data_IF_867064648885
#
_entry.id   IF_867064648885
#
_cell.length_a   1.000
_cell.length_b   1.000
_cell.length_c   1.000
_cell.angle_alpha   90.00
_cell.angle_beta   90.00
_cell.angle_gamma   90.00
#
_symmetry.space_group_name_H-M   'P 1'
#
loop_
_entity.id
_entity.type
_entity.pdbx_description
1 polymer ?
#
# COMPACT_ATOMS: atom_id res chain seq x y z
N UNK A 1 -4.40 19.93 24.02
CA UNK A 1 -4.11 20.74 24.45
C UNK A 1 -3.58 21.26 23.12
N UNK A 2 -4.00 22.33 22.05
CA UNK A 2 -3.17 22.30 21.06
C UNK A 2 -2.67 23.56 20.86
N UNK A 3 -1.32 23.50 20.61
CA UNK A 3 -0.50 24.45 20.41
C UNK A 3 -0.26 24.85 18.48
N UNK A 4 -0.79 25.89 18.32
CA UNK A 4 -1.16 26.29 16.75
C UNK A 4 0.49 27.60 16.71
N UNK A 5 1.48 26.86 15.91
CA UNK A 5 3.03 28.09 15.66
C UNK A 5 2.10 28.86 14.41
N UNK A 6 2.75 29.80 14.30
CA UNK A 6 2.49 30.48 13.05
C UNK A 6 2.94 30.17 11.90
N UNK A 7 2.39 30.49 10.75
CA UNK A 7 2.02 30.06 8.95
C UNK A 7 3.22 31.18 8.23
N UNK A 8 4.63 30.69 8.01
CA UNK A 8 5.33 31.89 7.21
C UNK A 8 4.83 31.35 6.17
N UNK A 9 4.30 32.25 5.16
CA UNK A 9 4.30 31.72 3.87
C UNK A 9 5.82 32.01 2.95
N UNK A 10 5.98 30.91 2.29
CA UNK A 10 7.15 30.65 1.19
C UNK A 10 6.81 31.74 -0.23
N UNK A 11 7.58 32.41 -0.75
CA UNK A 11 7.69 33.35 -1.74
C UNK A 11 7.74 32.49 -3.00
N UNK A 12 7.17 32.55 -3.58
CA UNK A 12 7.54 31.95 -5.07
C UNK A 12 8.51 31.51 -5.75
N UNK A 13 9.07 30.47 -6.02
CA UNK A 13 10.06 30.25 -7.13
C UNK A 13 10.04 30.77 -8.91
N UNK A 14 11.38 31.17 -8.89
CA UNK A 14 11.75 31.57 -10.04
C UNK A 14 11.58 30.57 -11.37
N UNK A 15 10.85 30.52 -12.45
CA UNK A 15 11.11 29.69 -13.43
C UNK A 15 12.49 29.73 -14.24
N UNK A 16 13.28 29.02 -13.90
CA UNK A 16 14.87 28.37 -14.90
C UNK A 16 14.13 27.71 -15.81
N UNK A 17 14.57 27.67 -17.05
CA UNK A 17 14.63 26.76 -17.87
C UNK A 17 15.82 25.90 -17.79
N UNK A 18 15.44 24.10 -17.60
CA UNK A 18 17.01 23.62 -18.21
C UNK A 18 16.33 22.68 -19.27
N UNK A 19 17.46 23.22 -20.50
CA UNK A 19 16.97 22.16 -21.67
C UNK A 19 17.88 20.84 -21.61
N UNK A 20 17.37 19.97 -21.90
CA UNK A 20 18.55 18.76 -22.32
C UNK A 20 19.69 18.29 -23.31
N UNK A 21 21.31 18.29 -22.32
CA UNK A 21 22.02 17.90 -23.29
C UNK A 21 22.35 16.62 -23.31
N UNK A 22 22.30 15.87 -24.43
CA UNK A 22 22.65 14.60 -24.79
C UNK A 22 23.88 14.54 -24.50
N UNK A 23 24.25 13.45 -24.19
CA UNK A 23 25.78 13.02 -23.94
C UNK A 23 25.56 11.31 -24.24
N UNK A 24 25.53 10.57 -25.58
CA UNK A 24 26.28 9.17 -25.64
C UNK A 24 27.58 8.77 -25.15
N UNK A 25 27.30 7.99 -24.27
CA UNK A 25 28.55 6.65 -24.49
C UNK A 25 28.14 5.43 -23.88
N UNK A 26 28.60 4.94 -24.88
CA UNK A 26 28.87 3.18 -24.56
C UNK A 26 29.50 2.58 -23.58
N UNK A 27 28.72 1.86 -22.84
CA UNK A 27 30.19 0.53 -21.81
C UNK A 27 29.66 -0.30 -21.48
N UNK A 28 30.08 -1.88 -22.01
CA UNK A 28 29.84 -2.93 -21.37
C UNK A 28 29.46 -3.40 -19.91
N UNK A 29 29.09 -4.57 -19.71
CA UNK A 29 28.67 -5.17 -18.77
C UNK A 29 29.69 -5.29 -18.21
N UNK A 30 29.79 -5.51 -16.35
CA UNK A 30 30.49 -6.30 -15.76
C UNK A 30 30.83 -5.35 -14.65
N UNK A 31 30.21 -5.36 -13.39
CA UNK A 31 30.21 -5.08 -11.85
C UNK A 31 28.98 -5.71 -11.32
N UNK A 32 29.33 -6.83 -10.62
CA UNK A 32 28.67 -6.83 -9.57
C UNK A 32 29.48 -6.74 -8.05
N UNK A 33 29.00 -5.19 -7.99
CA UNK A 33 29.32 -4.46 -7.17
C UNK A 33 29.42 -5.16 -5.32
N UNK A 34 30.41 -5.69 -4.80
CA UNK A 34 30.29 -5.96 -3.64
C UNK A 34 29.91 -5.25 -2.55
N UNK A 35 29.04 -5.19 -1.96
CA UNK A 35 28.60 -4.76 -0.43
C UNK A 35 29.48 -5.51 0.31
N UNK A 36 30.14 -4.85 0.67
CA UNK A 36 31.47 -4.84 2.18
C UNK A 36 30.07 -4.18 3.15
N UNK A 37 29.99 -5.09 4.84
CA UNK A 37 29.66 -4.60 5.60
C UNK A 37 27.86 -4.62 5.77
N UNK A 38 27.59 -5.57 5.68
CA UNK A 38 26.39 -5.93 6.51
C UNK A 38 26.18 -7.33 7.35
N UNK A 39 25.69 -7.15 8.68
CA UNK A 39 25.08 -8.48 9.34
C UNK A 39 24.22 -9.04 8.57
N UNK A 40 24.80 -10.79 8.07
CA UNK A 40 23.58 -11.74 7.51
C UNK A 40 22.67 -11.64 8.39
N UNK A 41 21.49 -11.55 7.96
CA UNK A 41 20.06 -11.52 9.00
C UNK A 41 20.55 -12.84 9.80
N UNK A 42 20.12 -12.92 11.15
CA UNK A 42 19.90 -14.43 11.97
C UNK A 42 19.09 -15.12 11.04
N UNK A 43 18.94 -16.55 10.53
CA UNK A 43 18.32 -17.47 10.17
C UNK A 43 16.82 -17.62 11.24
N UNK A 44 16.93 -17.13 12.53
CA UNK A 44 15.76 -17.06 13.11
C UNK A 44 15.20 -15.50 13.33
N UNK A 45 13.41 -15.67 13.15
CA UNK A 45 13.14 -13.94 13.44
C UNK A 45 13.29 -13.64 14.91
N UNK A 46 13.50 -12.48 14.88
CA UNK A 46 13.38 -11.69 16.50
C UNK A 46 12.34 -11.77 17.41
N UNK A 47 12.89 -11.76 18.59
CA UNK A 47 11.72 -11.98 19.64
C UNK A 47 10.46 -11.13 19.29
N UNK A 48 10.28 -9.74 19.17
CA UNK A 48 9.33 -9.13 18.79
C UNK A 48 8.65 -9.46 17.28
N UNK A 49 9.40 -9.84 16.42
CA UNK A 49 8.46 -10.98 15.45
C UNK A 49 7.82 -12.15 15.31
N UNK A 50 7.69 -12.73 16.54
CA UNK A 50 7.43 -13.71 17.11
C UNK A 50 5.31 -13.50 17.78
N UNK A 51 4.48 -14.08 16.97
CA UNK A 51 3.06 -13.48 17.29
C UNK A 51 2.32 -15.68 18.03
N UNK A 52 1.85 -15.15 19.29
CA UNK A 52 0.91 -16.40 19.22
C UNK A 52 -0.40 -16.05 18.69
N UNK A 53 -0.78 -17.55 18.21
CA UNK A 53 -1.64 -18.02 17.65
C UNK A 53 -2.77 -17.55 18.39
N UNK A 54 -4.19 -16.80 17.67
CA UNK A 54 -5.39 -16.08 18.10
C UNK A 54 -5.25 -17.18 18.57
N UNK A 55 -6.69 -17.29 19.71
CA UNK A 55 -7.71 -18.12 20.26
C UNK A 55 -9.08 -17.60 19.60
N UNK A 56 -9.63 -18.94 18.91
CA UNK A 56 -11.43 -18.07 18.44
C UNK A 56 -11.45 -18.83 17.28
N UNK A 57 -12.58 -18.94 17.19
CA UNK A 57 -13.53 -19.98 16.11
C UNK A 57 -14.00 -19.17 14.64
N UNK A 58 -13.86 -17.47 14.97
CA UNK A 58 -14.10 -17.16 13.67
C UNK A 58 -12.98 -17.10 12.62
N UNK A 59 -11.67 -17.73 12.46
CA UNK A 59 -11.11 -17.83 11.03
C UNK A 59 -11.58 -18.98 10.20
N UNK A 60 -12.41 -20.09 10.73
CA UNK A 60 -13.39 -20.82 9.68
C UNK A 60 -13.94 -20.14 9.51
N UNK A 61 -15.04 -19.25 10.00
CA UNK A 61 -16.59 -18.48 9.56
C UNK A 61 -15.98 -17.90 8.18
N UNK A 62 -14.85 -17.16 8.99
CA UNK A 62 -14.09 -15.70 8.19
C UNK A 62 -13.93 -16.14 6.31
N UNK A 63 -12.96 -17.37 6.76
CA UNK A 63 -12.54 -18.09 5.15
C UNK A 63 -13.43 -19.39 4.65
N UNK A 64 -14.47 -19.85 5.47
CA UNK A 64 -15.71 -20.73 4.57
C UNK A 64 -16.75 -19.68 4.09
N UNK A 65 -17.13 -18.24 4.22
CA UNK A 65 -17.49 -17.03 3.86
C UNK A 65 -16.90 -17.09 2.73
N UNK A 66 -15.45 -16.35 2.39
CA UNK A 66 -14.75 -15.77 1.13
C UNK A 66 -14.82 -17.20 0.22
N UNK A 67 -14.68 -18.53 0.56
CA UNK A 67 -15.02 -19.31 -0.17
C UNK A 67 -16.17 -19.76 -0.86
N UNK A 68 -16.98 -19.30 -0.34
CA UNK A 68 -18.94 -19.33 -0.60
C UNK A 68 -19.14 -18.87 -1.71
N UNK A 69 -18.12 -17.37 -1.09
CA UNK A 69 -18.69 -16.16 -2.03
C UNK A 69 -17.34 -16.23 -3.29
N UNK A 70 -16.44 -17.35 -3.16
CA UNK A 70 -16.05 -16.94 -4.42
C UNK A 70 -14.46 -15.37 -4.70
N UNK A 71 -14.27 -15.09 -2.85
CA UNK A 71 -14.02 -13.77 -3.05
C UNK A 71 -12.32 -14.10 -3.06
N UNK A 72 -11.47 -13.73 -3.33
CA UNK A 72 -10.20 -13.14 -2.78
C UNK A 72 -9.25 -12.28 -2.10
N UNK A 73 -8.33 -12.29 -1.07
CA UNK A 73 -7.99 -11.55 -0.31
C UNK A 73 -6.50 -11.57 -0.16
N UNK A 74 -6.05 -10.20 -0.10
CA UNK A 74 -4.54 -10.04 0.13
C UNK A 74 -3.89 -10.35 1.04
N UNK A 75 -4.50 -10.82 2.40
CA UNK A 75 -4.61 -11.52 3.64
C UNK A 75 -4.09 -13.25 2.97
N UNK A 76 -4.63 -13.58 2.63
CA UNK A 76 -4.46 -14.97 1.61
C UNK A 76 -3.31 -14.61 0.52
N UNK A 77 -3.59 -14.36 -0.56
CA UNK A 77 -2.26 -14.48 -1.64
C UNK A 77 -1.29 -13.95 -1.35
N UNK A 78 -0.95 -12.46 -0.72
CA UNK A 78 0.42 -11.94 -0.28
C UNK A 78 0.92 -12.25 1.31
N UNK A 79 0.40 -13.65 2.02
CA UNK A 79 0.66 -14.23 2.71
C UNK A 79 1.10 -13.51 4.31
N UNK A 80 -0.14 -12.53 4.07
CA UNK A 80 0.07 -11.46 5.59
C UNK A 80 0.00 -12.60 6.62
N UNK A 81 1.08 -11.55 7.51
CA UNK A 81 1.04 -12.51 8.74
C UNK A 81 0.19 -12.42 9.56
N UNK A 82 -0.70 -11.23 9.68
CA UNK A 82 -1.71 -11.11 10.61
C UNK A 82 -2.92 -11.29 9.98
N UNK A 83 -3.19 -12.67 9.29
CA UNK A 83 -4.16 -12.74 8.61
C UNK A 83 -5.01 -14.03 9.77
N UNK A 84 -4.03 -14.84 10.17
CA UNK A 84 -5.38 -15.29 11.51
C UNK A 84 -5.76 -14.63 12.81
N UNK A 85 -5.30 -13.37 13.00
CA UNK A 85 -5.97 -12.19 13.39
C UNK A 85 -7.04 -11.47 13.39
N UNK A 86 -6.32 -11.22 11.86
CA UNK A 86 -8.07 -10.45 11.20
C UNK A 86 -8.93 -11.50 10.64
N UNK A 87 -8.93 -12.76 10.56
CA UNK A 87 -9.88 -13.72 10.50
C UNK A 87 -10.74 -13.59 11.59
N UNK A 88 -9.80 -14.13 12.93
CA UNK A 88 -10.15 -13.98 14.23
C UNK A 88 -11.64 -12.88 14.72
N UNK A 89 -11.27 -11.50 14.10
CA UNK A 89 -12.16 -10.46 14.37
C UNK A 89 -13.05 -10.21 13.14
N UNK A 90 -13.53 -11.44 12.35
CA UNK A 90 -13.91 -11.23 11.27
C UNK A 90 -13.69 -9.75 9.99
N UNK A 91 -12.50 -9.63 10.27
CA UNK A 91 -11.96 -8.73 8.91
C UNK A 91 -11.05 -9.58 8.13
N UNK A 92 -11.12 -9.05 6.91
CA UNK A 92 -10.55 -9.23 5.74
C UNK A 92 -10.30 -7.85 4.62
N UNK A 93 -9.07 -7.99 3.98
CA UNK A 93 -8.70 -7.03 2.97
C UNK A 93 -9.40 -7.70 1.53
N UNK A 94 -10.02 -7.08 0.85
CA UNK A 94 -10.74 -8.22 -0.43
C UNK A 94 -9.97 -7.57 -1.51
N UNK A 95 -9.46 -8.70 -2.47
CA UNK A 95 -8.17 -8.37 -3.38
C UNK A 95 -9.59 -8.78 -4.83
N UNK A 96 -9.67 -7.53 -5.45
CA UNK A 96 -10.89 -7.78 -6.59
C UNK A 96 -9.94 -7.62 -7.48
N UNK A 97 -10.57 -7.94 -9.06
CA UNK A 97 -9.94 -8.07 -10.23
C UNK A 97 -9.24 -9.50 -10.45
N UNK A 98 -9.48 -10.65 -9.62
CA UNK A 98 -8.67 -11.70 -9.70
C UNK A 98 -7.51 -11.56 -8.37
N UNK A 99 -6.77 -12.90 -8.82
CA UNK A 99 -5.90 -13.11 -8.19
C UNK A 99 -4.68 -12.97 -8.80
N UNK A 100 -4.38 -12.49 -10.52
CA UNK A 100 -2.99 -12.59 -10.83
C UNK A 100 -3.09 -10.89 -11.55
N UNK A 101 -1.58 -11.13 -11.56
CA UNK A 101 -1.11 -9.24 -11.45
C UNK A 101 -0.29 -9.30 -13.01
N UNK A 102 -0.38 -8.21 -13.21
CA UNK A 102 0.57 -7.63 -14.66
C UNK A 102 1.81 -7.36 -14.35
N UNK A 103 2.17 -6.97 -13.06
CA UNK A 103 3.29 -6.35 -12.60
C UNK A 103 4.49 -7.59 -11.30
N UNK A 104 5.58 -7.23 -11.82
CA UNK A 104 7.08 -7.81 -11.17
C UNK A 104 7.39 -7.16 -9.63
N UNK A 105 6.68 -6.94 -8.82
CA UNK A 105 6.89 -6.66 -7.29
C UNK A 105 7.76 -7.56 -6.76
N UNK A 106 9.06 -7.06 -6.52
CA UNK A 106 10.04 -7.74 -5.83
C UNK A 106 9.52 -8.48 -4.36
N UNK A 107 8.55 -7.49 -3.74
CA UNK A 107 8.22 -7.76 -2.56
C UNK A 107 7.33 -9.09 -2.78
N UNK A 108 5.94 -8.73 -3.66
CA UNK A 108 4.83 -9.17 -3.41
C UNK A 108 4.53 -10.91 -3.98
N UNK A 109 3.92 -11.62 -2.51
CA UNK A 109 3.86 -12.99 -3.07
C UNK A 109 2.50 -13.38 -3.96
N UNK A 110 1.58 -12.46 -4.54
CA UNK A 110 0.38 -12.42 -5.51
C UNK A 110 0.96 -13.05 -6.71
N UNK A 111 0.59 -13.97 -7.27
CA UNK A 111 0.33 -14.86 -8.53
C UNK A 111 0.77 -13.43 -10.13
N UNK A 112 1.42 -13.94 -10.70
CA UNK A 112 1.92 -13.11 -11.95
C UNK A 112 1.61 -13.88 -13.14
N UNK A 113 1.43 -13.01 -14.38
CA UNK A 113 0.94 -13.71 -15.37
C UNK A 113 -0.16 -13.01 -16.30
N UNK A 114 -0.95 -13.63 -17.06
CA UNK A 114 -1.71 -13.05 -17.54
C UNK A 114 -3.16 -13.43 -16.80
N UNK A 115 -4.20 -12.46 -16.59
CA UNK A 115 -5.08 -12.51 -15.39
C UNK A 115 -6.20 -13.28 -16.61
N UNK A 116 -7.43 -13.60 -15.85
CA UNK A 116 -8.29 -14.06 -16.33
C UNK A 116 -9.98 -12.79 -16.20
N UNK A 117 -10.29 -13.77 -17.18
CA UNK A 117 -11.59 -12.65 -17.48
C UNK A 117 -12.21 -11.71 -16.37
N UNK A 118 -12.96 -10.95 -16.18
CA UNK A 118 -13.26 -9.92 -14.92
C UNK A 118 -14.56 -10.94 -14.68
N UNK A 119 -14.92 -10.80 -13.40
CA UNK A 119 -16.39 -11.31 -13.11
C UNK A 119 -16.98 -9.89 -12.91
N UNK A 120 -18.07 -9.84 -13.51
CA UNK A 120 -18.85 -8.92 -13.31
C UNK A 120 -19.94 -8.71 -12.04
N UNK A 121 -20.00 -9.91 -11.43
CA UNK A 121 -20.51 -10.22 -10.23
C UNK A 121 -19.86 -10.08 -9.01
N UNK A 122 -17.87 -9.61 -8.80
CA UNK A 122 -17.39 -9.50 -8.01
C UNK A 122 -17.72 -8.27 -6.84
N UNK A 123 -18.39 -6.94 -7.32
CA UNK A 123 -19.06 -6.37 -6.38
C UNK A 123 -20.18 -6.63 -5.67
N UNK A 124 -21.00 -7.03 -6.26
CA UNK A 124 -21.78 -7.89 -5.14
C UNK A 124 -21.52 -8.64 -4.21
N UNK A 125 -20.53 -9.57 -4.36
CA UNK A 125 -20.13 -10.39 -3.75
C UNK A 125 -19.19 -10.00 -3.04
N UNK A 126 -18.23 -8.95 -2.87
CA UNK A 126 -18.08 -7.94 -2.15
C UNK A 126 -18.92 -7.46 -0.76
N UNK A 127 -19.47 -6.72 -1.20
CA UNK A 127 -21.01 -6.05 -0.98
C UNK A 127 -21.64 -7.12 0.69
N UNK A 128 -22.06 -8.31 -0.44
CA UNK A 128 -22.58 -9.18 0.32
C UNK A 128 -21.69 -9.86 1.55
N UNK A 129 -20.51 -9.79 1.05
CA UNK A 129 -18.99 -10.45 2.50
C UNK A 129 -19.14 -9.31 3.81
N UNK A 130 -18.86 -8.15 2.71
CA UNK A 130 -18.82 -6.78 3.76
C UNK A 130 -20.20 -6.37 5.25
N UNK A 131 -20.94 -7.12 4.17
CA UNK A 131 -22.54 -7.22 5.51
C UNK A 131 -22.32 -8.25 6.05
N UNK A 132 -22.25 -9.29 5.63
CA UNK A 132 -22.25 -10.71 6.69
C UNK A 132 -20.93 -10.62 7.74
N UNK A 133 -20.10 -10.46 7.32
CA UNK A 133 -19.04 -9.91 8.22
C UNK A 133 -19.72 -9.00 9.28
N UNK A 134 -20.03 -7.81 8.79
CA UNK A 134 -20.78 -6.93 10.06
C UNK A 134 -19.97 -5.81 9.59
N UNK A 135 -18.97 -5.73 8.75
CA UNK A 135 -17.65 -4.88 8.99
C UNK A 135 -18.83 -3.11 8.56
N UNK A 136 -17.73 -2.02 9.07
CA UNK A 136 -17.99 -1.17 9.54
C UNK A 136 -17.04 -0.12 8.65
N UNK A 137 -15.82 -0.61 8.13
CA UNK A 137 -14.89 0.05 7.07
C UNK A 137 -14.31 -1.45 6.59
N UNK A 138 -14.40 -1.07 5.10
CA UNK A 138 -14.43 -1.91 3.91
C UNK A 138 -13.10 -1.72 3.22
N UNK A 139 -11.83 -2.19 3.67
CA UNK A 139 -10.91 -1.87 2.97
C UNK A 139 -10.46 -3.38 1.64
N UNK A 140 -10.54 -2.30 0.18
CA UNK A 140 -10.90 -2.74 -0.83
C UNK A 140 -9.07 -2.66 -1.53
N UNK A 141 -8.60 -3.38 -2.61
CA UNK A 141 -7.55 -3.82 -2.86
C UNK A 141 -7.49 -4.63 -4.28
N UNK A 142 -6.43 -4.35 -5.52
CA UNK A 142 -6.86 -5.17 -5.95
C UNK A 142 -5.46 -5.71 -6.57
N UNK A 143 -5.19 -6.87 -7.58
CA UNK A 143 -3.69 -6.83 -8.49
C UNK A 143 -4.02 -5.64 -9.32
N UNK A 144 -2.53 -5.53 -10.53
CA UNK A 144 -2.69 -4.99 -11.27
C UNK A 144 -2.84 -5.27 -12.50
N UNK A 145 -3.73 -4.59 -13.57
CA UNK A 145 -4.74 -4.75 -14.64
C UNK A 145 -4.11 -4.27 -15.83
N UNK A 146 -2.53 -3.98 -15.78
CA UNK A 146 -2.60 -3.35 -17.03
C UNK A 146 -3.12 -3.82 -18.20
N UNK A 147 -3.82 -5.16 -18.25
CA UNK A 147 -4.15 -5.86 -19.80
C UNK A 147 -5.80 -4.86 -19.88
N UNK A 148 -6.15 -4.32 -18.73
CA UNK A 148 -7.42 -3.35 -19.28
C UNK A 148 -7.34 -2.14 -19.76
N UNK A 149 -8.49 -1.74 -20.31
CA UNK A 149 -8.72 -0.46 -21.09
C UNK A 149 -8.64 0.61 -20.17
N UNK A 150 -9.39 0.54 -18.99
CA UNK A 150 -9.29 1.38 -17.68
C UNK A 150 -8.49 1.19 -16.56
N UNK A 151 -7.60 -0.04 -16.64
CA UNK A 151 -7.16 -0.61 -15.34
C UNK A 151 -7.29 -1.69 -14.35
N UNK A 152 -8.88 -1.43 -14.48
CA UNK A 152 -9.54 -1.91 -13.57
C UNK A 152 -10.65 -0.91 -12.68
N UNK A 153 -10.48 0.27 -13.39
CA UNK A 153 -11.34 1.86 -12.41
C UNK A 153 -12.47 1.46 -12.46
N UNK A 154 -12.97 1.25 -13.25
CA UNK A 154 -14.77 1.03 -13.18
C UNK A 154 -14.97 -0.09 -11.87
N UNK A 155 -14.02 -1.19 -12.14
CA UNK A 155 -14.69 -2.60 -11.50
C UNK A 155 -14.60 -1.63 -9.74
N UNK A 156 -13.25 -0.78 -9.32
CA UNK A 156 -13.50 -0.31 -8.16
C UNK A 156 -14.30 0.47 -7.68
N UNK A 157 -14.99 1.04 -8.84
CA UNK A 157 -16.17 2.29 -8.68
C UNK A 157 -17.02 1.59 -8.22
N UNK A 158 -17.75 0.17 -9.63
CA UNK A 158 -18.63 -0.27 -8.62
C UNK A 158 -18.41 -1.12 -7.37
N UNK A 159 -17.19 -1.74 -7.24
CA UNK A 159 -17.17 -2.16 -5.77
C UNK A 159 -17.47 -1.15 -4.53
N UNK A 160 -17.35 0.01 -4.38
CA UNK A 160 -17.67 0.57 -3.46
C UNK A 160 -18.95 1.32 -3.65
N UNK A 161 -19.80 1.50 -4.86
CA UNK A 161 -21.15 1.94 -4.66
C UNK A 161 -22.06 1.03 -4.25
N UNK A 162 -21.63 -0.67 -4.85
CA UNK A 162 -22.24 -2.19 -3.90
C UNK A 162 -21.79 -2.02 -2.69
N UNK A 163 -20.68 -1.79 -2.07
CA UNK A 163 -20.59 -1.64 -0.65
C UNK A 163 -21.17 -0.82 0.31
N UNK A 164 -21.11 0.46 -0.33
CA UNK A 164 -21.61 1.54 0.63
C UNK A 164 -23.14 1.15 0.53
N UNK A 165 -23.98 0.92 -0.31
CA UNK A 165 -25.21 0.80 -0.92
C UNK A 165 -26.22 -0.47 0.33
N UNK A 166 -25.09 -1.38 0.03
CA UNK A 166 -25.44 -2.86 1.08
C UNK A 166 -25.30 -3.02 2.48
N UNK A 167 -24.13 -1.50 2.81
CA UNK A 167 -23.29 -1.86 4.61
C UNK A 167 -23.34 -0.35 5.08
N UNK A 168 -23.72 0.96 4.37
CA UNK A 168 -23.25 1.90 4.93
C UNK A 168 -21.76 2.02 5.31
N UNK A 169 -21.24 1.19 5.11
CA UNK A 169 -19.51 1.57 5.72
C UNK A 169 -19.04 2.49 5.20
N UNK A 170 -17.82 2.96 5.33
CA UNK A 170 -16.66 4.06 5.14
C UNK A 170 -15.86 2.61 4.11
N UNK A 171 -15.71 3.18 2.56
CA UNK A 171 -14.58 2.66 2.53
C UNK A 171 -13.20 2.85 1.75
N UNK A 172 -12.02 2.47 1.97
CA UNK A 172 -11.01 2.71 1.67
C UNK A 172 -10.38 1.65 0.48
N UNK A 173 -9.86 2.51 -0.52
CA UNK A 173 -9.25 1.58 -1.69
C UNK A 173 -7.83 1.99 -1.35
N UNK A 174 -7.03 0.53 -1.91
CA UNK A 174 -6.07 0.46 -1.98
C UNK A 174 -5.37 0.29 -3.65
N UNK A 175 -4.90 1.12 -4.30
CA UNK A 175 -4.61 1.06 -6.12
C UNK A 175 -3.68 0.60 -6.59
N UNK A 176 -3.89 -0.02 -8.11
CA UNK A 176 -2.44 0.09 -8.73
C UNK A 176 -1.72 1.66 -8.77
N UNK A 177 -1.02 1.92 -9.36
CA UNK A 177 -0.52 3.07 -10.11
C UNK A 177 -0.99 3.83 -11.02
N UNK A 178 -2.65 3.20 -11.91
CA UNK A 178 -2.82 3.84 -12.52
C UNK A 178 -2.05 4.60 -13.89
N UNK A 179 -0.47 4.40 -14.08
CA UNK A 179 0.26 5.07 -14.73
C UNK A 179 -0.12 5.02 -16.33
N UNK A 180 -0.85 4.44 -16.71
CA UNK A 180 -1.26 4.20 -18.18
C UNK A 180 -2.71 4.07 -18.38
N UNK A 181 -3.33 4.43 -17.11
CA UNK A 181 -5.13 4.51 -17.36
C UNK A 181 -5.55 5.40 -16.33
N UNK A 182 -5.06 6.66 -16.89
CA UNK A 182 -5.55 7.79 -15.95
C UNK A 182 -7.21 7.74 -15.80
N UNK A 183 -7.99 7.87 -16.59
CA UNK A 183 -9.72 7.22 -16.48
C UNK A 183 -9.70 6.42 -16.00
N UNK A 184 -8.96 5.46 -15.59
CA UNK A 184 -9.43 4.52 -14.11
C UNK A 184 -9.58 5.35 -12.84
N UNK A 185 -8.31 6.31 -12.62
CA UNK A 185 -8.03 6.96 -11.57
C UNK A 185 -9.07 7.91 -11.32
N UNK A 186 -9.14 8.59 -12.40
CA UNK A 186 -10.78 9.46 -12.03
C UNK A 186 -11.96 8.78 -12.19
N UNK A 187 -12.25 7.64 -12.29
CA UNK A 187 -13.08 6.58 -11.74
C UNK A 187 -13.30 6.50 -10.72
N UNK A 188 -12.37 5.85 -10.27
CA UNK A 188 -11.84 5.81 -8.46
C UNK A 188 -12.00 6.90 -7.98
N UNK A 189 -11.76 8.06 -8.09
CA UNK A 189 -11.72 9.51 -7.64
C UNK A 189 -13.45 9.52 -7.58
N UNK A 190 -14.08 9.32 -8.52
CA UNK A 190 -15.33 9.76 -8.62
C UNK A 190 -16.31 8.84 -7.87
N UNK A 191 -16.02 7.49 -7.62
CA UNK A 191 -16.70 6.68 -6.24
C UNK A 191 -16.35 7.43 -4.80
N UNK A 192 -15.99 8.41 -5.07
CA UNK A 192 -16.01 8.96 -3.71
C UNK A 192 -15.06 8.61 -2.51
N UNK A 193 -14.32 7.36 -2.46
CA UNK A 193 -13.66 6.64 -1.23
C UNK A 193 -13.53 7.27 0.22
N UNK A 194 -13.46 7.45 1.04
CA UNK A 194 -13.38 7.90 2.36
C UNK A 194 -11.65 7.33 2.35
N UNK A 195 -10.91 6.88 2.18
CA UNK A 195 -9.71 6.72 1.83
C UNK A 195 -9.06 6.02 0.67
N UNK A 196 -8.33 7.50 0.18
CA UNK A 196 -7.42 6.84 -1.22
C UNK A 196 -6.19 6.22 -0.99
N UNK A 197 -5.86 4.86 -0.94
CA UNK A 197 -4.38 4.49 -0.30
C UNK A 197 -3.45 4.33 -2.01
N UNK A 198 -2.43 4.25 -1.85
CA UNK A 198 -1.47 3.78 -2.72
C UNK A 198 -0.35 4.29 -2.22
N UNK A 199 0.35 2.69 -2.01
CA UNK A 199 1.69 2.75 -1.15
C UNK A 199 2.91 2.81 -1.62
N UNK A 200 3.93 3.67 -1.70
CA UNK A 200 5.07 4.01 -2.09
C UNK A 200 6.33 2.80 -1.95
N UNK A 201 6.08 1.75 -0.63
CA UNK A 201 6.77 0.97 -1.02
C UNK A 201 7.72 1.28 -0.39
N UNK A 202 8.66 1.32 -1.24
CA UNK A 202 10.11 1.49 -0.24
C UNK A 202 10.74 3.53 -0.80
N UNK A 203 12.04 3.27 -0.53
CA UNK A 203 13.11 5.05 -1.06
C UNK A 203 12.93 4.63 -2.29
N UNK A 204 13.33 6.27 -3.17
CA UNK A 204 13.88 6.09 -4.40
C UNK A 204 14.69 5.20 -5.51
N UNK A 205 15.88 5.23 -4.48
CA UNK A 205 17.00 4.65 -4.83
C UNK A 205 16.77 2.99 -4.88
N UNK A 206 15.96 2.41 -4.15
CA UNK A 206 15.49 1.08 -4.38
C UNK A 206 14.29 0.74 -4.67
N UNK A 207 13.76 1.91 -5.86
CA UNK A 207 12.07 1.73 -6.16
C UNK A 207 12.04 0.64 -7.02
N UNK A 208 12.76 0.69 -8.15
CA UNK A 208 13.37 -0.08 -9.42
C UNK A 208 13.16 -1.48 -8.80
N UNK A 209 14.22 -1.98 -8.00
CA UNK A 209 14.01 -3.08 -7.90
C UNK A 209 13.06 -4.04 -6.84
N UNK A 210 12.20 -3.15 -6.02
CA UNK A 210 11.29 -3.39 -4.91
C UNK A 210 9.99 -3.55 -5.59
N UNK A 211 9.55 -1.87 -6.58
CA UNK A 211 8.41 -1.99 -7.12
C UNK A 211 8.54 -2.49 -8.70
N UNK A 212 9.46 -2.82 -9.14
CA UNK A 212 9.81 -3.23 -10.89
C UNK A 212 10.20 -2.47 -11.86
N UNK A 213 10.39 -2.60 -12.73
CA UNK A 213 10.88 -1.74 -14.04
C UNK A 213 9.85 -0.56 -14.56
N UNK A 214 7.94 -1.08 -14.18
CA UNK A 214 7.36 -0.06 -14.87
C UNK A 214 6.87 1.11 -13.60
N UNK A 215 6.58 0.65 -12.21
CA UNK A 215 7.12 1.75 -11.47
C UNK A 215 7.80 3.00 -11.41
N UNK A 216 6.98 4.30 -10.72
CA UNK A 216 8.35 5.28 -10.96
C UNK A 216 7.82 6.32 -9.73
N UNK A 217 8.41 6.37 -8.58
CA UNK A 217 8.39 7.25 -7.54
C UNK A 217 7.78 8.44 -7.79
N UNK A 218 8.11 9.06 -8.32
CA UNK A 218 7.51 10.37 -8.79
C UNK A 218 6.10 10.22 -8.87
N UNK A 219 5.89 9.21 -9.88
CA UNK A 219 4.54 8.88 -10.12
C UNK A 219 3.49 8.69 -9.12
N UNK A 220 4.20 8.26 -8.38
CA UNK A 220 3.37 7.66 -6.85
C UNK A 220 2.85 9.37 -6.34
N UNK A 221 3.67 9.99 -6.08
CA UNK A 221 3.20 11.35 -5.45
C UNK A 221 2.35 11.89 -5.93
N UNK A 222 2.85 12.20 -7.23
CA UNK A 222 1.60 12.47 -8.45
C UNK A 222 0.69 11.96 -8.32
N UNK A 223 -0.15 10.66 -8.28
CA UNK A 223 -0.73 10.16 -7.93
C UNK A 223 -1.78 10.75 -7.09
N UNK A 224 -1.02 10.57 -5.71
CA UNK A 224 -1.62 11.67 -4.58
C UNK A 224 -2.03 12.30 -4.39
N UNK A 225 -1.42 12.93 -4.85
CA UNK A 225 -1.45 14.90 -5.54
C UNK A 225 -3.01 14.94 -5.91
N UNK A 226 -2.98 14.29 -7.25
CA UNK A 226 -4.14 14.39 -8.14
C UNK A 226 -5.41 13.91 -7.04
N UNK A 227 -5.29 13.09 -6.67
CA UNK A 227 -6.70 12.72 -5.67
C UNK A 227 -7.10 13.60 -4.93
N UNK A 228 -5.76 14.42 -4.29
CA UNK A 228 -6.46 15.43 -3.35
C UNK A 228 -6.82 16.94 -4.19
N UNK A 229 -6.09 17.19 -5.45
CA UNK A 229 -6.65 18.27 -5.85
C UNK A 229 -7.83 17.85 -6.92
N UNK A 230 -8.21 16.85 -7.16
CA UNK A 230 -9.72 16.44 -7.67
C UNK A 230 -10.67 16.44 -6.59
N UNK A 231 -10.51 15.62 -5.37
CA UNK A 231 -11.46 15.75 -4.53
C UNK A 231 -10.89 15.76 -2.76
N UNK A 232 -10.58 16.93 -2.04
CA UNK A 232 -9.80 17.42 -0.75
C UNK A 232 -10.51 17.11 0.23
N UNK A 233 -11.65 16.12 -0.11
CA UNK A 233 -12.44 15.52 1.30
C UNK A 233 -11.97 13.69 1.36
N UNK A 234 -11.67 13.23 0.22
CA UNK A 234 -11.01 12.04 0.33
C UNK A 234 -9.36 12.00 1.28
N UNK A 235 -9.42 11.04 2.06
CA UNK A 235 -8.08 11.46 3.00
C UNK A 235 -7.28 10.15 1.97
N UNK A 236 -6.00 11.11 1.75
CA UNK A 236 -5.16 10.10 1.18
C UNK A 236 -3.88 9.32 2.08
N UNK A 237 -3.56 8.12 1.62
CA UNK A 237 -2.69 7.38 2.88
C UNK A 237 -1.73 6.68 1.61
N UNK A 238 -0.89 6.41 2.30
CA UNK A 238 0.87 5.96 1.83
C UNK A 238 1.38 5.03 3.01
N UNK A 239 2.30 4.61 2.24
CA UNK A 239 2.67 3.05 3.57
C UNK A 239 4.07 3.02 2.34
N UNK A 240 5.00 2.93 3.54
CA UNK A 240 6.25 2.27 3.04
C UNK A 240 6.89 0.99 4.22
N UNK A 241 7.60 -0.04 3.76
CA UNK A 241 7.79 -1.59 4.24
C UNK A 241 9.65 -1.25 4.66
N UNK A 242 10.17 -1.41 5.55
CA UNK A 242 10.75 -1.58 6.53
C UNK A 242 11.87 -2.79 6.36
N UNK A 243 13.20 -2.43 6.16
CA UNK A 243 13.90 -3.48 6.00
C UNK A 243 14.44 -4.16 5.19
N UNK A 244 14.38 -3.45 3.78
CA UNK A 244 14.85 -3.76 2.11
C UNK A 244 16.10 -2.96 1.97
N UNK A 245 16.83 -2.24 2.61
CA UNK A 245 18.61 -1.97 3.00
C UNK A 245 18.27 -0.32 2.40
N UNK A 246 17.07 0.33 2.85
CA UNK A 246 16.85 1.97 2.96
C UNK A 246 17.76 2.18 4.54
N UNK A 247 17.90 3.68 4.41
CA UNK A 247 18.98 4.29 5.16
C UNK A 247 17.73 5.34 6.17
N UNK A 248 18.07 5.73 7.55
CA UNK A 248 16.74 6.19 7.89
C UNK A 248 16.43 7.53 7.33
N UNK A 249 17.71 8.34 6.51
CA UNK A 249 17.62 9.80 5.73
C UNK A 249 16.94 9.91 5.05
N UNK A 250 16.76 8.50 3.94
CA UNK A 250 16.11 8.19 2.69
C UNK A 250 14.68 8.03 3.56
N UNK A 251 14.35 7.32 4.27
CA UNK A 251 13.10 7.14 5.02
C UNK A 251 12.22 8.60 5.13
N UNK A 252 13.20 9.36 6.13
CA UNK A 252 12.85 10.73 6.59
C UNK A 252 12.53 12.05 5.41
N UNK A 253 13.52 11.57 4.07
CA UNK A 253 13.18 12.50 3.01
C UNK A 253 12.31 11.93 2.49
N UNK A 254 11.45 10.47 2.27
CA UNK A 254 10.43 10.14 1.87
C UNK A 254 9.26 10.40 1.94
N UNK A 255 9.62 10.65 3.44
CA UNK A 255 7.89 11.18 4.43
C UNK A 255 7.70 12.21 4.38
N UNK A 256 9.12 13.26 3.73
CA UNK A 256 8.93 14.76 3.56
C UNK A 256 8.42 14.80 2.31
N UNK A 257 8.48 14.13 1.32
CA UNK A 257 8.29 13.82 -0.09
C UNK A 257 6.81 13.97 0.11
N UNK A 258 6.21 12.66 0.48
CA UNK A 258 4.81 12.58 0.77
C UNK A 258 3.88 13.30 1.80
N UNK A 259 4.64 14.05 2.30
CA UNK A 259 4.01 15.53 2.81
C UNK A 259 3.93 16.81 2.02
N UNK A 260 4.52 16.86 1.33
CA UNK A 260 4.61 18.03 0.27
C UNK A 260 3.15 17.65 -1.07
N UNK A 261 2.97 16.16 -0.82
CA UNK A 261 1.90 16.38 -1.66
C UNK A 261 0.34 15.89 -1.15
N UNK A 262 0.50 16.57 0.73
CA UNK A 262 -0.60 16.64 1.15
C UNK A 262 -1.21 14.97 1.88
N UNK A 263 -0.59 13.75 1.70
CA UNK A 263 -0.69 12.89 2.08
C UNK A 263 -0.89 12.92 3.72
N UNK A 264 -2.27 12.43 3.70
CA UNK A 264 -2.56 13.01 5.10
C UNK A 264 -2.04 11.11 6.29
N UNK A 265 -2.53 9.93 5.51
CA UNK A 265 -1.96 9.16 6.49
C UNK A 265 -1.12 8.56 6.33
N UNK A 266 0.05 7.44 7.16
CA UNK A 266 0.97 7.01 7.05
C UNK A 266 0.92 5.62 7.45
N UNK A 267 1.39 4.50 7.05
CA UNK A 267 1.83 3.35 7.40
C UNK A 267 3.13 3.13 7.32
N UNK A 268 4.10 2.46 8.60
CA UNK A 268 5.27 2.02 8.18
C UNK A 268 5.27 0.30 9.14
N UNK A 269 5.92 -0.18 8.00
CA UNK A 269 5.93 -2.11 8.41
C UNK A 269 7.11 -2.81 8.26
N UNK A 270 7.31 -3.87 8.88
CA UNK A 270 8.33 -4.25 8.61
C UNK A 270 8.28 -5.00 7.40
N UNK A 271 8.97 -5.30 5.93
CA UNK A 271 9.33 -6.35 5.05
C UNK A 271 9.26 -7.64 6.06
N UNK A 272 8.47 -8.83 5.61
CA UNK A 272 8.72 -9.66 5.90
C UNK A 272 8.89 -10.57 4.29
N UNK A 273 9.87 -11.12 4.16
CA UNK A 273 10.44 -12.34 3.06
C UNK A 273 9.05 -13.35 3.12
N UNK A 274 8.16 -13.38 1.94
CA UNK A 274 6.76 -14.37 2.06
C UNK A 274 7.74 -15.51 1.37
N UNK A 275 8.60 -15.37 0.93
CA UNK A 275 9.86 -16.98 0.12
C UNK A 275 10.74 -16.72 -0.39
N UNK A 276 11.64 -17.54 -0.70
CA UNK A 276 13.10 -17.56 -0.99
C UNK A 276 13.41 -17.05 -2.14
N UNK A 277 12.21 -16.94 -3.21
CA UNK A 277 11.95 -16.26 -4.38
C UNK A 277 12.17 -15.17 -4.43
N UNK A 278 11.59 -14.63 -3.17
CA UNK A 278 11.43 -12.81 -3.04
C UNK A 278 12.70 -12.28 -2.52
N UNK A 279 12.73 -10.72 -2.38
CA UNK A 279 13.25 -9.82 -2.10
C UNK A 279 14.30 -10.09 -0.32
N UNK A 280 14.89 -10.11 -0.22
CA UNK A 280 15.68 -10.60 0.97
C UNK A 280 15.40 -9.71 2.19
N UNK A 281 15.22 -10.30 2.96
CA UNK A 281 15.32 -8.75 4.53
C UNK A 281 16.61 -9.04 4.97
N UNK A 282 17.06 -7.71 4.53
CA UNK A 282 18.35 -6.62 4.91
C UNK A 282 18.36 -6.01 6.32
N UNK A 283 17.80 -5.75 6.93
CA UNK A 283 17.63 -5.44 8.40
C UNK A 283 16.03 -5.73 9.27
N UNK A 284 15.85 -6.81 10.11
CA UNK A 284 14.59 -6.49 11.13
C UNK A 284 15.05 -5.14 11.64
N UNK A 285 14.08 -4.03 11.63
CA UNK A 285 13.66 -2.75 12.51
C UNK A 285 13.51 -3.21 13.66
N UNK A 286 14.17 -2.53 14.90
CA UNK A 286 13.29 -2.43 15.98
C UNK A 286 12.22 -1.67 16.50
N UNK A 287 11.29 -2.52 17.53
CA UNK A 287 9.91 -1.55 17.48
C UNK A 287 10.22 -0.42 17.81
N UNK A 288 11.38 0.11 18.81
CA UNK A 288 11.85 1.60 19.74
C UNK A 288 12.19 2.34 17.97
N UNK A 289 12.81 2.06 17.05
CA UNK A 289 12.39 2.63 15.57
C UNK A 289 11.79 2.97 14.84
N UNK A 290 10.37 2.23 15.05
CA UNK A 290 9.33 2.39 14.30
C UNK A 290 8.02 3.47 15.11
N UNK A 291 8.91 3.26 16.54
CA UNK A 291 8.27 4.15 17.18
C UNK A 291 8.50 6.01 17.08
N UNK A 292 10.10 6.09 17.32
CA UNK A 292 10.57 7.25 16.82
C UNK A 292 10.00 7.59 15.58
N UNK A 293 9.96 7.10 14.16
CA UNK A 293 9.60 7.30 13.51
C UNK A 293 8.16 7.52 12.83
N UNK A 294 7.16 7.12 13.73
CA UNK A 294 6.25 7.42 13.92
C UNK A 294 5.48 8.43 14.70
N UNK A 295 6.80 9.14 16.05
CA UNK A 295 6.30 10.20 16.30
C UNK A 295 6.95 11.54 15.45
N UNK A 296 8.19 11.13 14.51
CA UNK A 296 8.35 12.41 13.65
C UNK A 296 7.61 12.16 12.31
N UNK A 297 6.89 11.61 11.84
CA UNK A 297 5.67 11.81 10.94
C UNK A 297 4.71 11.95 11.25
N UNK A 298 4.33 12.44 13.03
CA UNK A 298 3.44 12.84 13.56
C UNK A 298 3.64 14.41 13.47
N UNK A 299 4.79 15.19 13.78
CA UNK A 299 5.38 16.10 13.90
C UNK A 299 5.51 16.73 12.38
N UNK A 300 5.73 15.96 11.56
CA UNK A 300 6.02 16.27 9.86
C UNK A 300 4.14 16.53 9.30
N UNK A 301 3.57 16.41 10.15
CA UNK A 301 2.36 17.04 10.15
C UNK A 301 0.97 15.65 9.28
N UNK A 302 1.47 14.24 8.83
CA UNK A 302 0.65 13.46 9.15
C UNK A 302 -0.57 13.57 10.11
N UNK A 303 -1.69 13.66 9.58
CA UNK A 303 -2.78 13.08 10.34
C UNK A 303 -3.22 11.75 11.96
N UNK A 304 -2.52 10.91 10.60
CA UNK A 304 -2.68 9.46 11.59
C UNK A 304 -1.51 8.50 11.22
N UNK A 305 -0.65 8.19 12.13
CA UNK A 305 0.29 7.22 11.54
C UNK A 305 0.29 5.62 12.48
N UNK A 306 0.16 4.92 11.89
CA UNK A 306 0.25 3.63 11.92
C UNK A 306 2.50 3.08 12.00
N UNK A 307 2.74 2.77 12.96
CA UNK A 307 4.23 2.32 12.84
C UNK A 307 4.07 1.29 13.74
N UNK A 308 5.13 0.05 13.06
CA UNK A 308 5.22 -0.91 13.92
C UNK A 308 5.98 -2.39 13.12
N UNK A 309 6.12 -3.14 13.81
CA UNK A 309 6.85 -4.58 13.02
C UNK A 309 5.57 -5.15 11.95
N UNK A 310 4.49 -5.18 12.44
CA UNK A 310 3.50 -5.78 12.07
C UNK A 310 2.39 -5.37 11.32
N UNK A 311 2.52 -3.61 11.04
CA UNK A 311 1.66 -2.75 10.66
C UNK A 311 1.47 -3.31 8.82
N UNK A 312 0.65 -3.22 8.80
CA UNK A 312 0.23 -3.41 6.86
C UNK A 312 -0.61 -2.08 6.49
N UNK A 313 -0.99 -2.06 5.52
CA UNK A 313 -1.54 -0.75 5.09
C UNK A 313 -2.52 -1.00 5.68
N UNK A 314 -3.26 -1.83 5.26
CA UNK A 314 -4.79 -2.33 5.81
C UNK A 314 -5.20 -3.04 7.16
N UNK A 315 -3.47 -3.01 7.70
CA UNK A 315 -3.89 -3.40 9.45
C UNK A 315 -4.87 -2.39 10.46
N UNK A 316 -5.86 -2.60 11.54
CA UNK A 316 -6.46 -1.77 12.08
C UNK A 316 -7.03 -0.07 10.70
N UNK A 317 -7.36 -0.47 9.85
CA UNK A 317 -7.44 0.49 9.04
C UNK A 317 -8.54 1.35 9.29
N UNK A 318 -10.27 0.70 10.31
CA UNK A 318 -10.99 1.18 10.97
C UNK A 318 -10.41 2.28 12.07
N UNK A 319 -9.45 1.96 12.33
CA UNK A 319 -9.06 3.00 13.79
C UNK A 319 -8.28 4.50 12.85
N UNK A 320 -7.87 4.29 11.85
CA UNK A 320 -7.09 5.30 10.96
C UNK A 320 -8.33 6.29 10.34
N UNK A 321 -9.81 5.73 10.21
CA UNK A 321 -10.79 6.42 9.67
C UNK A 321 -11.85 7.53 10.41
N UNK A 322 -11.72 6.76 12.40
CA UNK A 322 -12.29 7.24 13.06
C UNK A 322 -11.32 8.37 13.56
#
# INVERSE_FOLDING_TARGET
MIFVLPVVTPGAPDKAQFAPSATSCGGSATAMDEFEGGFAPSRRLPEWLRRDLPKGNFNHFTAGLLDELRLETVCDNAKCPNRMECYSQKTATFMILGNVCTRPCGFCAVSRGKPDALELDEPQRVAEAAYRLGLKHVVITSVTRDDLPDGGGEHFYQSVLAVRARTGATVEVLTPDFIQHLQGLERVIESAPEVFNHNMETVPRLYRRVRGPKSVYNWTLELLERVKLANPSIKTKSGLMLGLGETRDEVVQCLADLRQVRCDFLTLGQYLQPGKKYLPVTRYVPPEEFAELGELALQMGFEKVASGPFVRSSYHAREMTL
#
